data_IF_115885234520
#
_entry.id   IF_115885234520
#
_cell.length_a   1.000
_cell.length_b   1.000
_cell.length_c   1.000
_cell.angle_alpha   90.00
_cell.angle_beta   90.00
_cell.angle_gamma   90.00
#
_symmetry.space_group_name_H-M   'P 1'
#
loop_
_entity.id
_entity.type
_entity.pdbx_description
1 polymer ?
#
# COMPACT_ATOMS: atom_id res chain seq x y z
N UNK A 1 -14.64 -5.19 41.82
CA UNK A 1 -15.38 -6.53 42.03
C UNK A 1 -14.81 -7.04 40.82
N UNK A 2 -14.90 -8.62 40.63
CA UNK A 2 -14.66 -9.04 39.18
C UNK A 2 -16.16 -9.37 38.77
N UNK A 3 -16.47 -9.37 37.92
CA UNK A 3 -18.02 -9.67 37.33
C UNK A 3 -17.73 -11.35 36.47
N UNK A 4 -18.67 -12.40 36.92
CA UNK A 4 -18.51 -13.70 36.51
C UNK A 4 -18.66 -14.23 35.24
N UNK A 5 -18.16 -15.04 34.78
CA UNK A 5 -18.34 -15.71 33.66
C UNK A 5 -19.59 -16.22 33.62
N UNK A 6 -20.68 -15.61 32.63
CA UNK A 6 -21.89 -16.05 32.04
C UNK A 6 -21.96 -17.35 31.90
N UNK A 7 -23.21 -18.66 32.72
CA UNK A 7 -22.59 -20.11 32.05
C UNK A 7 -24.25 -19.93 31.77
N UNK A 8 -24.34 -20.19 30.35
CA UNK A 8 -25.70 -20.55 29.50
C UNK A 8 -26.03 -21.59 30.30
N UNK A 9 -27.03 -22.00 30.90
CA UNK A 9 -28.35 -23.52 31.06
C UNK A 9 -28.56 -23.70 29.89
N UNK A 10 -29.20 -24.78 29.43
CA UNK A 10 -30.01 -25.35 28.46
C UNK A 10 -31.51 -24.95 28.95
N UNK A 11 -32.30 -25.92 28.41
CA UNK A 11 -33.91 -25.47 28.48
C UNK A 11 -34.21 -26.85 29.76
N UNK A 12 -33.23 -27.83 30.27
CA UNK A 12 -33.53 -28.37 31.06
C UNK A 12 -32.78 -28.55 32.37
N UNK A 13 -31.94 -26.97 32.27
CA UNK A 13 -31.04 -26.88 33.31
C UNK A 13 -29.64 -27.42 33.68
N UNK A 14 -29.55 -28.68 32.89
CA UNK A 14 -27.76 -29.17 32.81
C UNK A 14 -26.82 -28.62 32.23
N UNK A 15 -25.56 -28.49 33.05
CA UNK A 15 -24.66 -27.58 32.43
C UNK A 15 -23.78 -28.61 31.60
N UNK A 16 -23.86 -28.38 30.29
CA UNK A 16 -23.23 -29.24 29.42
C UNK A 16 -21.53 -28.52 30.13
N UNK A 17 -20.62 -29.23 29.96
CA UNK A 17 -19.07 -28.99 29.55
C UNK A 17 -19.11 -28.39 28.45
N UNK A 18 -18.26 -26.99 28.16
CA UNK A 18 -17.92 -26.17 27.58
C UNK A 18 -17.00 -27.36 26.73
N UNK A 19 -17.92 -27.41 25.19
CA UNK A 19 -17.00 -27.32 23.62
C UNK A 19 -15.72 -27.85 23.82
N UNK A 20 -15.80 -29.45 23.40
CA UNK A 20 -15.00 -30.40 22.85
C UNK A 20 -14.54 -29.51 21.56
N UNK A 21 -15.12 -28.99 20.51
CA UNK A 21 -15.08 -28.35 19.61
C UNK A 21 -14.10 -27.26 19.82
N UNK A 22 -14.37 -26.48 20.63
CA UNK A 22 -13.55 -25.08 20.73
C UNK A 22 -12.23 -25.90 21.48
N UNK A 23 -12.43 -26.67 21.89
CA UNK A 23 -10.94 -27.02 22.48
C UNK A 23 -10.02 -27.83 21.33
N UNK A 24 -10.71 -28.68 20.44
CA UNK A 24 -10.08 -29.08 19.00
C UNK A 24 -9.45 -28.11 18.31
N UNK A 25 -10.48 -26.90 17.80
CA UNK A 25 -10.13 -25.72 17.53
C UNK A 25 -8.87 -24.72 17.78
N UNK A 26 -8.76 -24.54 19.41
CA UNK A 26 -7.74 -24.08 20.00
C UNK A 26 -6.72 -24.99 19.97
N UNK A 27 -6.57 -26.60 20.07
CA UNK A 27 -5.62 -27.48 19.53
C UNK A 27 -5.49 -27.62 18.48
N UNK A 28 -5.80 -27.15 17.42
CA UNK A 28 -5.84 -27.55 15.99
C UNK A 28 -4.67 -26.16 15.65
N UNK A 29 -5.00 -24.97 16.38
CA UNK A 29 -4.61 -23.38 16.60
C UNK A 29 -3.18 -23.62 17.15
N UNK A 30 -3.37 -24.42 18.09
CA UNK A 30 -1.90 -24.50 18.82
C UNK A 30 -0.87 -25.10 18.05
N UNK A 31 -1.68 -26.66 17.58
CA UNK A 31 -0.98 -27.61 16.85
C UNK A 31 -0.19 -27.21 15.25
N UNK A 32 -1.14 -26.34 14.69
CA UNK A 32 -0.39 -25.22 13.71
C UNK A 32 1.11 -24.56 14.48
N UNK A 33 1.66 -24.51 15.31
CA UNK A 33 2.71 -23.83 15.81
C UNK A 33 3.53 -25.06 16.29
N UNK A 34 3.99 -25.79 14.48
CA UNK A 34 4.87 -26.27 15.71
C UNK A 34 6.58 -25.82 14.95
N UNK A 35 7.90 -25.98 15.64
CA UNK A 35 8.59 -25.37 15.60
C UNK A 35 9.28 -25.57 13.94
N UNK A 36 8.84 -26.21 13.17
CA UNK A 36 8.82 -26.38 12.08
C UNK A 36 8.30 -24.64 10.77
N UNK A 37 7.30 -24.57 11.36
CA UNK A 37 6.49 -23.18 10.63
C UNK A 37 6.96 -22.42 10.50
N UNK A 38 6.87 -21.86 11.66
CA UNK A 38 8.12 -20.24 12.00
C UNK A 38 8.82 -20.14 11.02
N UNK A 39 9.99 -20.97 11.48
CA UNK A 39 11.14 -21.03 10.67
C UNK A 39 11.13 -20.91 9.34
N UNK A 40 10.05 -21.46 8.71
CA UNK A 40 9.63 -21.49 7.25
C UNK A 40 8.92 -20.46 7.18
N UNK A 41 8.25 -19.51 7.75
CA UNK A 41 7.53 -18.36 7.39
C UNK A 41 8.72 -17.06 7.84
N UNK A 42 9.54 -17.70 8.65
CA UNK A 42 11.14 -16.28 8.45
C UNK A 42 11.60 -16.30 7.36
N UNK A 43 11.81 -17.61 6.63
CA UNK A 43 12.79 -17.56 5.71
C UNK A 43 11.98 -16.79 4.31
N UNK A 44 10.81 -17.54 4.36
CA UNK A 44 10.01 -17.11 3.32
C UNK A 44 9.86 -15.75 3.33
N UNK A 45 9.87 -15.26 4.27
CA UNK A 45 9.60 -13.85 4.57
C UNK A 45 11.02 -12.75 3.85
N UNK A 46 12.34 -13.24 4.50
CA UNK A 46 13.27 -13.14 3.85
C UNK A 46 13.91 -13.42 2.22
N UNK A 47 13.00 -14.22 2.01
CA UNK A 47 13.01 -14.50 0.49
C UNK A 47 12.59 -13.84 -0.58
N UNK A 48 11.37 -13.20 0.30
CA UNK A 48 10.51 -12.22 -0.74
C UNK A 48 10.84 -11.19 -0.66
N UNK A 49 11.55 -10.85 0.80
CA UNK A 49 12.13 -9.42 0.50
C UNK A 49 13.56 -9.36 -0.36
N UNK A 50 13.91 -10.08 -0.99
CA UNK A 50 15.37 -11.01 -1.60
C UNK A 50 14.84 -10.58 -3.09
N UNK A 51 13.68 -11.48 -3.16
CA UNK A 51 13.05 -11.05 -4.65
C UNK A 51 12.46 -9.30 -4.53
N UNK A 52 11.93 -8.85 -4.10
CA UNK A 52 11.66 -7.42 -4.16
C UNK A 52 12.92 -6.46 -4.41
N UNK A 53 13.67 -7.00 -2.99
CA UNK A 53 15.17 -6.21 -3.06
C UNK A 53 16.23 -6.31 -4.98
N UNK A 54 15.84 -7.64 -5.65
CA UNK A 54 16.69 -7.98 -6.63
C UNK A 54 16.04 -7.06 -7.98
N UNK A 55 14.76 -7.34 -7.75
CA UNK A 55 13.85 -6.57 -9.11
C UNK A 55 13.57 -5.08 -8.43
N UNK A 56 13.93 -4.62 -7.24
CA UNK A 56 14.05 -3.09 -7.20
C UNK A 56 15.53 -2.83 -7.87
N UNK A 57 16.24 -3.74 -7.63
CA UNK A 57 17.53 -2.95 -8.34
C UNK A 57 18.03 -3.12 -9.51
N UNK A 58 16.99 -4.31 -10.24
CA UNK A 58 17.07 -4.30 -11.79
C UNK A 58 16.58 -2.73 -12.06
N UNK A 59 15.08 -2.29 -11.46
CA UNK A 59 14.19 -1.45 -11.48
C UNK A 59 15.10 0.13 -11.81
N UNK A 60 15.94 -0.04 -10.64
CA UNK A 60 16.99 1.48 -10.47
C UNK A 60 17.82 1.51 -11.48
N UNK A 61 18.35 0.21 -12.01
CA UNK A 61 19.29 -0.12 -12.97
C UNK A 61 18.74 0.05 -14.46
N UNK A 62 17.08 0.33 -14.55
CA UNK A 62 16.42 0.10 -16.31
C UNK A 62 16.08 1.66 -16.38
N UNK A 63 15.42 2.04 -14.56
CA UNK A 63 14.66 3.29 -15.05
C UNK A 63 15.86 4.41 -14.48
N UNK A 64 17.03 4.02 -13.94
CA UNK A 64 17.77 5.36 -13.47
C UNK A 64 16.68 6.46 -12.63
N UNK A 65 16.04 6.04 -11.83
CA UNK A 65 14.92 7.02 -11.26
C UNK A 65 15.94 8.39 -10.65
N UNK A 66 15.33 9.47 -10.30
CA UNK A 66 16.00 10.71 -9.68
C UNK A 66 15.83 10.50 -8.30
N UNK A 67 14.77 10.00 -8.57
CA UNK A 67 14.46 9.65 -6.27
C UNK A 67 13.76 8.38 -6.54
N UNK A 68 13.91 7.49 -5.28
CA UNK A 68 13.18 6.78 -4.78
C UNK A 68 12.22 7.13 -3.72
N UNK A 69 10.49 7.24 -3.54
CA UNK A 69 10.27 7.02 -2.81
C UNK A 69 9.23 5.78 -2.28
N UNK A 70 9.34 5.76 -0.67
CA UNK A 70 9.09 4.33 -0.28
C UNK A 70 8.02 4.74 0.54
N UNK A 71 6.91 3.79 0.67
CA UNK A 71 5.48 3.65 1.46
C UNK A 71 6.15 2.92 2.69
N UNK A 72 6.21 4.18 3.50
CA UNK A 72 6.64 3.72 4.72
C UNK A 72 5.92 2.23 5.73
N UNK A 73 5.08 2.39 5.28
CA UNK A 73 4.29 1.25 6.15
C UNK A 73 4.45 -0.20 5.26
N UNK A 74 4.76 0.28 3.98
CA UNK A 74 5.27 -1.21 3.60
C UNK A 74 6.40 -1.43 2.74
N UNK A 75 6.75 -0.16 2.30
CA UNK A 75 8.51 -0.42 1.27
C UNK A 75 9.64 -0.10 1.97
N UNK A 76 9.41 -0.51 3.62
CA UNK A 76 10.67 0.21 4.25
C UNK A 76 11.72 -1.21 3.63
N UNK A 77 11.03 -2.52 4.22
CA UNK A 77 11.93 -3.83 4.01
C UNK A 77 12.28 -4.00 3.15
N UNK A 78 11.71 -3.68 1.52
CA UNK A 78 11.93 -3.66 0.36
C UNK A 78 13.51 -2.60 -0.07
N UNK A 79 13.05 -1.53 0.82
CA UNK A 79 14.49 -0.68 0.99
C UNK A 79 15.71 -1.34 1.71
N UNK A 80 15.47 -1.45 2.89
CA UNK A 80 16.45 -2.26 3.51
C UNK A 80 16.89 -3.40 2.63
N UNK A 81 16.57 -4.02 2.10
CA UNK A 81 16.81 -5.45 1.09
C UNK A 81 17.59 -4.55 -0.31
N UNK A 82 16.51 -3.92 -0.81
CA UNK A 82 17.83 -3.31 -2.08
C UNK A 82 18.80 -1.98 -1.62
N UNK A 83 18.86 -1.60 -0.84
CA UNK A 83 20.38 -1.26 -0.10
C UNK A 83 21.47 -2.44 -0.01
N UNK A 84 21.12 -3.43 0.42
CA UNK A 84 21.75 -4.16 0.65
C UNK A 84 22.65 -5.16 -0.16
N UNK A 85 21.59 -5.21 -1.53
CA UNK A 85 22.32 -6.20 -3.33
C UNK A 85 23.05 -4.80 -3.28
N UNK A 86 22.58 -3.62 -3.57
CA UNK A 86 22.93 -2.51 -4.49
C UNK A 86 24.39 -2.52 -3.82
N UNK A 87 24.81 -1.97 -2.42
CA UNK A 87 26.00 -2.39 -2.05
C UNK A 87 26.48 -3.31 -2.22
N UNK A 88 26.13 -4.59 -2.50
CA UNK A 88 26.56 -5.74 -2.80
C UNK A 88 27.18 -5.54 -4.25
N UNK A 89 26.37 -5.41 -5.11
CA UNK A 89 26.94 -5.52 -6.45
C UNK A 89 26.72 -3.92 -7.31
N UNK A 90 26.56 -3.01 -6.68
CA UNK A 90 27.44 -1.91 -7.64
C UNK A 90 28.43 -0.70 -6.61
N UNK A 91 29.31 -0.17 -7.14
CA UNK A 91 30.32 0.57 -6.37
C UNK A 91 29.57 2.27 -6.27
N UNK A 92 28.12 2.17 -6.67
CA UNK A 92 27.45 3.81 -6.32
C UNK A 92 26.25 3.63 -5.97
N UNK A 93 26.11 5.04 -5.02
CA UNK A 93 24.67 5.43 -3.81
C UNK A 93 24.18 5.11 -4.99
N UNK A 94 23.04 4.90 -3.97
CA UNK A 94 21.60 4.67 -4.71
C UNK A 94 20.86 6.08 -4.72
N UNK A 95 20.10 6.43 -6.00
CA UNK A 95 19.21 7.64 -5.87
C UNK A 95 18.91 7.99 -4.84
N UNK A 96 18.44 9.51 -4.08
CA UNK A 96 17.64 9.93 -3.39
C UNK A 96 16.99 9.11 -2.76
N UNK A 97 16.29 8.95 -1.30
CA UNK A 97 15.47 7.81 -1.03
C UNK A 97 14.71 8.82 -0.08
N UNK A 98 13.53 9.45 -0.50
CA UNK A 98 12.18 9.59 0.23
C UNK A 98 11.40 8.45 1.16
N UNK A 99 10.96 8.55 1.88
CA UNK A 99 9.89 7.92 3.06
C UNK A 99 8.47 8.85 3.25
N UNK A 100 7.61 8.68 2.92
CA UNK A 100 5.95 9.13 2.84
C UNK A 100 5.07 8.13 3.78
N UNK A 101 4.46 8.79 4.19
CA UNK A 101 3.44 8.43 4.61
C UNK A 101 2.03 8.32 4.19
N UNK A 102 1.25 7.01 3.99
CA UNK A 102 0.14 7.10 3.00
C UNK A 102 -0.88 6.51 3.44
N UNK A 103 -1.70 7.11 4.70
CA UNK A 103 -2.45 5.69 5.88
C UNK A 103 -4.11 5.73 5.42
N UNK A 104 -4.17 5.34 6.29
CA UNK A 104 -6.17 5.17 6.20
C UNK A 104 -6.88 6.10 6.13
N UNK A 105 -6.21 7.75 7.26
CA UNK A 105 -6.75 8.50 7.38
C UNK A 105 -7.20 9.34 5.90
N UNK A 106 -6.39 9.19 4.84
CA UNK A 106 -6.92 9.63 3.64
C UNK A 106 -7.70 9.21 2.87
N UNK A 107 -7.73 7.74 2.84
CA UNK A 107 -9.32 6.88 2.10
C UNK A 107 -10.31 6.93 3.33
N UNK A 108 -10.41 7.34 4.62
CA UNK A 108 -11.14 8.02 5.38
C UNK A 108 -11.57 9.41 4.61
N UNK A 109 -10.81 10.00 4.68
CA UNK A 109 -10.93 11.84 4.14
C UNK A 109 -12.06 11.36 2.83
N UNK A 110 -11.55 10.49 1.84
CA UNK A 110 -12.20 10.33 0.37
C UNK A 110 -13.54 9.62 0.76
N UNK A 111 -13.29 8.85 1.40
CA UNK A 111 -14.81 8.46 1.79
C UNK A 111 -15.95 9.20 1.89
N UNK A 112 -15.39 10.27 2.98
CA UNK A 112 -16.77 11.65 3.07
C UNK A 112 -16.80 12.05 1.94
N UNK A 113 -15.82 12.76 1.19
CA UNK A 113 -15.56 13.11 0.09
C UNK A 113 -16.91 12.46 -0.77
N UNK A 114 -16.95 10.87 -1.24
CA UNK A 114 -17.36 10.49 -1.97
C UNK A 114 -19.01 9.86 -1.56
N UNK A 115 -19.40 10.86 -0.68
CA UNK A 115 -20.79 10.76 0.22
C UNK A 115 -21.60 11.17 -1.12
N UNK A 116 -22.87 10.65 -1.32
CA UNK A 116 -23.49 11.08 -2.43
C UNK A 116 -23.01 10.96 -3.55
N UNK A 117 -22.21 10.00 -4.27
CA UNK A 117 -22.08 9.57 -5.60
C UNK A 117 -23.30 8.75 -6.19
N UNK A 118 -23.70 9.01 -6.81
CA UNK A 118 -24.67 8.39 -7.78
C UNK A 118 -24.99 6.78 -8.48
N UNK A 119 -23.57 5.82 -7.57
CA UNK A 119 -23.45 4.82 -7.81
C UNK A 119 -23.19 3.85 -6.87
N UNK A 120 -23.89 2.32 -6.51
CA UNK A 120 -22.51 1.32 -5.64
C UNK A 120 -21.47 1.66 -5.52
N UNK A 121 -20.80 2.08 -4.57
CA UNK A 121 -19.59 1.89 -4.18
C UNK A 121 -19.21 0.83 -2.61
N UNK A 122 -18.38 0.32 -2.48
CA UNK A 122 -17.84 -0.41 -1.57
C UNK A 122 -17.72 0.40 -0.06
N UNK A 123 -17.35 -0.12 0.61
CA UNK A 123 -17.20 0.52 2.25
C UNK A 123 -15.94 -0.68 3.09
N UNK A 124 -14.84 -0.65 3.30
CA UNK A 124 -14.38 0.66 2.71
C UNK A 124 -14.20 1.05 1.25
N UNK A 125 -13.29 2.10 0.93
CA UNK A 125 -13.12 2.26 -0.51
C UNK A 125 -11.89 1.40 -0.82
N UNK A 126 -12.17 0.20 -1.63
CA UNK A 126 -11.22 -0.15 -2.51
C UNK A 126 -11.31 -0.65 -4.02
N UNK A 127 -10.44 -0.19 -4.49
CA UNK A 127 -10.22 0.22 -6.04
C UNK A 127 -10.41 -0.56 -6.66
N UNK A 128 -10.11 -2.12 -6.65
CA UNK A 128 -9.77 -3.20 -6.98
C UNK A 128 -11.29 -4.06 -6.98
N UNK A 129 -12.27 -3.23 -6.60
CA UNK A 129 -13.40 -3.58 -6.21
C UNK A 129 -14.60 -2.52 -6.27
N UNK A 130 -14.22 -1.05 -7.32
CA UNK A 130 -14.37 -0.21 -7.91
C UNK A 130 -14.70 0.26 -8.62
N UNK A 131 -16.02 0.60 -9.30
CA UNK A 131 -15.77 1.00 -10.75
C UNK A 131 -14.37 1.94 -11.79
N UNK A 132 -14.55 1.70 -12.58
CA UNK A 132 -13.36 2.89 -13.35
C UNK A 132 -13.78 4.19 -13.34
N UNK A 133 -15.04 4.45 -13.39
CA UNK A 133 -15.45 5.61 -12.87
C UNK A 133 -15.23 6.46 -11.51
N UNK A 134 -15.41 5.52 -10.45
CA UNK A 134 -15.11 6.22 -8.99
C UNK A 134 -13.59 6.05 -9.09
N UNK A 135 -12.85 4.84 -9.34
CA UNK A 135 -11.41 5.54 -9.35
C UNK A 135 -10.91 7.11 -10.16
N UNK A 136 -11.61 6.73 -11.22
CA UNK A 136 -11.20 8.29 -11.54
C UNK A 136 -11.34 9.52 -10.96
N UNK A 137 -12.70 9.11 -10.35
CA UNK A 137 -12.89 10.84 -9.43
C UNK A 137 -12.03 10.61 -8.31
N UNK A 138 -11.81 9.14 -7.83
CA UNK A 138 -10.66 9.28 -6.76
C UNK A 138 -9.47 9.96 -7.14
N UNK A 139 -8.96 9.63 -8.20
CA UNK A 139 -7.43 10.06 -8.79
C UNK A 139 -7.72 11.67 -9.28
N UNK A 140 -9.26 12.32 -9.79
CA UNK A 140 -9.47 13.67 -9.89
C UNK A 140 -9.54 14.38 -8.33
N UNK A 141 -10.33 13.29 -7.35
CA UNK A 141 -10.27 14.29 -6.41
C UNK A 141 -8.91 14.49 -5.49
N UNK A 142 -8.13 13.62 -5.51
CA UNK A 142 -6.62 13.95 -5.33
C UNK A 142 -5.65 15.03 -5.88
N UNK A 143 -6.16 15.70 -6.77
CA UNK A 143 -6.20 16.87 -7.14
C UNK A 143 -6.36 18.21 -6.77
N UNK A 144 -7.39 17.82 -6.38
CA UNK A 144 -7.64 19.06 -5.15
C UNK A 144 -7.36 18.71 -3.46
N UNK A 145 -6.65 17.72 -3.45
CA UNK A 145 -5.94 18.21 -1.72
C UNK A 145 -4.69 18.51 -1.58
N UNK A 146 -4.38 19.83 -1.52
CA UNK A 146 -3.55 20.89 -1.96
C UNK A 146 -2.67 20.90 -0.80
N UNK A 147 -2.89 20.78 0.33
CA UNK A 147 -2.53 20.24 1.97
C UNK A 147 -1.32 19.10 1.28
N UNK A 148 -1.80 18.25 0.93
CA UNK A 148 -1.40 17.06 0.48
C UNK A 148 -0.37 17.01 -0.68
N UNK A 149 -0.96 17.78 -1.60
CA UNK A 149 0.02 18.17 -2.63
C UNK A 149 1.53 18.90 -2.38
N UNK A 150 1.09 19.93 -1.86
CA UNK A 150 2.27 21.15 -1.59
C UNK A 150 2.89 20.03 -0.69
N UNK A 151 2.64 19.31 0.46
CA UNK A 151 3.52 18.65 1.37
C UNK A 151 4.56 17.70 0.60
N UNK A 152 4.03 17.17 -0.41
CA UNK A 152 4.69 16.03 -0.90
C UNK A 152 5.77 17.07 -2.20
N UNK A 153 5.22 17.65 -2.42
CA UNK A 153 5.97 18.48 -3.15
C UNK A 153 7.41 19.26 -2.38
N UNK A 154 6.70 19.95 -1.65
CA UNK A 154 7.91 19.94 -0.72
C UNK A 154 9.15 19.54 -0.10
N UNK A 155 8.68 17.94 0.42
CA UNK A 155 9.09 16.85 0.83
C UNK A 155 10.04 16.28 -0.09
N UNK A 156 9.29 16.39 -1.75
CA UNK A 156 10.11 15.90 -3.14
C UNK A 156 11.32 16.82 -3.15
N UNK A 157 10.95 18.14 -3.58
CA UNK A 157 11.82 19.62 -3.75
C UNK A 157 12.92 18.85 -2.48
N UNK A 158 13.19 19.23 -1.32
CA UNK A 158 13.90 19.21 -0.17
C UNK A 158 14.73 17.90 -0.30
N UNK A 159 14.11 17.05 -0.82
CA UNK A 159 15.06 15.34 -0.96
C UNK A 159 16.29 15.59 -2.20
N UNK A 160 15.19 15.96 -3.40
CA UNK A 160 16.33 16.33 -4.51
C UNK A 160 16.36 17.42 -5.04
N UNK A 161 17.14 18.09 -4.05
CA UNK A 161 17.78 19.61 -4.19
C UNK A 161 16.57 20.78 -5.34
N UNK A 162 15.67 20.96 -4.80
CA UNK A 162 15.30 21.70 -5.09
C UNK A 162 14.50 21.62 -6.70
N UNK A 163 14.73 20.23 -7.20
CA UNK A 163 14.34 19.70 -8.64
C UNK A 163 13.33 19.37 -8.65
N UNK A 164 12.41 19.13 -9.90
CA UNK A 164 11.18 18.69 -10.07
C UNK A 164 11.90 17.09 -10.84
N UNK A 165 11.96 15.75 -10.44
CA UNK A 165 12.22 14.32 -11.03
C UNK A 165 11.76 14.60 -12.06
N UNK A 166 12.58 13.64 -12.93
CA UNK A 166 11.70 13.44 -14.23
C UNK A 166 11.43 11.57 -14.26
N UNK A 167 11.78 11.08 -12.53
CA UNK A 167 11.63 9.42 -12.72
C UNK A 167 12.01 9.29 -11.56
N UNK A 168 10.69 8.56 -11.06
CA UNK A 168 10.66 8.20 -9.64
C UNK A 168 10.00 6.61 -9.79
N UNK A 169 10.85 6.13 -8.80
CA UNK A 169 10.07 4.77 -8.23
C UNK A 169 9.98 4.64 -7.24
N UNK A 170 8.29 3.91 -7.01
CA UNK A 170 7.76 4.01 -5.89
C UNK A 170 8.12 2.29 -5.50
N UNK A 171 8.76 1.97 -4.12
CA UNK A 171 8.43 0.87 -3.37
C UNK A 171 7.47 0.94 -2.22
N UNK A 172 7.20 -0.44 -2.17
CA UNK A 172 5.97 -1.05 -1.50
C UNK A 172 5.76 -2.48 -1.42
N UNK A 173 5.79 -3.05 -0.38
CA UNK A 173 5.68 -4.70 -0.03
C UNK A 173 4.85 -4.99 -0.47
N UNK A 174 3.66 -4.97 -0.50
CA UNK A 174 2.33 -5.71 -0.71
C UNK A 174 1.05 -4.30 -1.67
N UNK A 175 0.77 -5.40 -2.86
CA UNK A 175 -0.15 -4.25 -3.49
C UNK A 175 -1.83 -4.97 -2.76
N UNK A 176 -1.95 -4.84 -1.88
CA UNK A 176 -3.66 -4.99 -0.70
C UNK A 176 -4.43 -3.83 -1.47
N UNK A 177 -5.56 -4.53 -2.39
CA UNK A 177 -6.77 -4.00 -2.54
C UNK A 177 -6.33 -2.50 -3.37
N UNK A 178 -4.92 -2.13 -3.80
CA UNK A 178 -4.94 -0.85 -5.25
C UNK A 178 -5.08 0.65 -4.64
N UNK A 179 -5.36 0.46 -3.26
CA UNK A 179 -5.79 1.98 -2.34
C UNK A 179 -4.14 2.76 -2.69
N UNK A 180 -3.35 2.25 -1.68
CA UNK A 180 -2.09 3.26 -1.61
C UNK A 180 -1.41 3.78 -2.50
N UNK A 181 -1.24 2.11 -3.86
CA UNK A 181 -1.22 2.25 -5.67
C UNK A 181 -1.13 3.44 -5.80
N UNK A 182 -3.22 3.76 -5.73
CA UNK A 182 -3.98 4.73 -6.69
C UNK A 182 -3.86 5.90 -6.51
N UNK A 183 -3.65 5.67 -4.72
CA UNK A 183 -2.95 7.54 -3.75
C UNK A 183 -1.54 7.99 -3.99
N UNK A 184 -0.53 7.25 -3.99
CA UNK A 184 0.46 7.54 -4.51
C UNK A 184 0.59 7.62 -5.79
N UNK A 185 0.39 6.80 -6.89
CA UNK A 185 0.31 7.47 -8.46
C UNK A 185 0.02 8.73 -8.61
N UNK A 186 -1.54 8.93 -8.13
CA UNK A 186 -3.10 9.62 -8.07
C UNK A 186 -1.83 10.99 -7.69
N UNK A 187 -1.44 11.27 -7.05
CA UNK A 187 -0.96 12.48 -5.86
C UNK A 187 0.59 12.83 -6.63
N UNK A 188 1.40 12.01 -7.43
CA UNK A 188 2.50 11.77 -7.84
C UNK A 188 1.82 12.63 -9.87
N UNK A 189 1.05 11.74 -10.17
CA UNK A 189 0.38 12.58 -11.40
C UNK A 189 0.04 13.77 -11.43
N UNK A 190 -0.74 13.93 -10.42
CA UNK A 190 -1.47 15.09 -10.17
C UNK A 190 -0.03 16.48 -9.86
N UNK A 191 1.32 16.06 -9.41
CA UNK A 191 2.24 17.38 -9.23
C UNK A 191 3.04 17.15 -10.33
N UNK A 192 3.37 15.91 -11.24
CA UNK A 192 4.59 15.81 -11.83
C UNK A 192 3.71 14.94 -13.44
N UNK A 193 2.90 15.55 -13.43
CA UNK A 193 2.46 14.42 -15.29
C UNK A 193 3.16 14.19 -16.12
N UNK A 194 4.07 14.43 -16.16
CA UNK A 194 4.80 14.28 -17.16
C UNK A 194 6.60 12.99 -16.55
N UNK A 195 5.94 13.27 -15.26
CA UNK A 195 7.25 12.65 -14.81
C UNK A 195 7.37 10.69 -14.91
N UNK A 196 8.08 10.47 -15.40
CA UNK A 196 8.00 8.46 -15.23
C UNK A 196 7.85 7.62 -13.76
N UNK A 197 6.78 7.16 -13.67
CA UNK A 197 6.79 6.62 -12.45
C UNK A 197 6.54 5.44 -12.52
N UNK A 198 7.37 4.58 -11.90
CA UNK A 198 7.39 2.89 -11.68
C UNK A 198 6.58 2.47 -10.59
N UNK A 199 6.20 1.54 -9.90
CA UNK A 199 5.21 1.34 -8.52
C UNK A 199 6.09 0.09 -8.92
N UNK A 200 7.01 -0.17 -7.80
CA UNK A 200 6.86 -1.51 -7.49
C UNK A 200 6.70 -2.34 -6.06
N UNK A 201 5.71 -3.75 -6.15
CA UNK A 201 5.00 -3.82 -4.88
C UNK A 201 5.10 -5.08 -4.66
N UNK A 202 5.14 -6.18 -3.77
CA UNK A 202 4.99 -7.48 -3.78
C UNK A 202 3.83 -8.11 -3.30
N UNK A 203 4.08 -9.29 -2.47
CA UNK A 203 3.17 -9.97 -1.61
C UNK A 203 3.62 -10.32 -0.21
N UNK A 204 4.70 -9.44 -0.04
CA UNK A 204 5.28 -9.58 1.45
C UNK A 204 4.96 -9.31 2.61
N UNK A 205 3.54 -8.85 2.49
CA UNK A 205 3.41 -7.86 3.22
C UNK A 205 3.45 -8.52 5.09
N UNK A 206 3.70 -9.28 5.36
CA UNK A 206 3.64 -10.65 6.53
C UNK A 206 4.86 -10.15 7.04
N UNK A 207 6.00 -9.96 6.59
CA UNK A 207 7.66 -10.19 6.96
C UNK A 207 7.60 -9.62 8.20
N UNK A 208 6.85 -8.20 8.97
CA UNK A 208 6.89 -7.87 10.02
C UNK A 208 6.22 -8.64 11.23
N UNK A 209 5.76 -9.02 11.10
CA UNK A 209 5.31 -10.49 12.10
C UNK A 209 6.18 -11.79 12.47
N UNK A 210 6.75 -11.85 11.21
CA UNK A 210 7.42 -13.46 11.23
C UNK A 210 8.36 -12.78 11.58
N UNK A 211 9.25 -12.11 11.02
CA UNK A 211 10.58 -11.37 11.93
C UNK A 211 10.28 -11.14 13.48
N UNK A 212 9.29 -10.38 13.51
CA UNK A 212 9.79 -10.17 15.17
C UNK A 212 9.21 -11.26 16.15
N UNK A 213 8.78 -12.32 15.49
CA UNK A 213 8.64 -13.84 16.42
C UNK A 213 9.69 -14.17 16.80
N UNK A 214 10.67 -14.32 15.47
CA UNK A 214 11.95 -14.25 15.58
C UNK A 214 12.73 -13.57 16.99
N UNK A 215 12.40 -12.50 16.76
CA UNK A 215 13.20 -11.46 17.87
C UNK A 215 12.43 -11.72 19.13
N UNK A 216 11.55 -11.90 19.27
CA UNK A 216 10.36 -12.12 20.62
C UNK A 216 11.10 -13.80 21.22
N UNK A 217 11.45 -14.68 20.42
CA UNK A 217 11.87 -15.84 20.97
C UNK A 217 13.32 -15.64 21.71
N UNK A 218 14.36 -14.62 20.62
CA UNK A 218 15.97 -14.17 21.28
C UNK A 218 15.91 -13.57 22.69
N UNK A 219 14.73 -12.42 22.85
CA UNK A 219 14.48 -11.93 23.96
C UNK A 219 14.15 -12.88 24.97
N UNK A 220 13.34 -13.49 25.20
CA UNK A 220 12.10 -14.06 25.99
C UNK A 220 12.37 -15.56 25.71
N UNK A 221 12.49 -16.03 27.00
CA UNK A 221 12.75 -17.35 27.62
C UNK A 221 11.10 -18.06 27.43
N UNK A 222 10.07 -17.42 27.93
CA UNK A 222 9.22 -17.22 28.54
C UNK A 222 8.01 -17.06 27.35
N UNK A 223 8.24 -16.07 26.87
CA UNK A 223 7.46 -16.13 25.52
C UNK A 223 6.92 -17.15 24.72
N UNK A 224 5.31 -17.45 25.03
CA UNK A 224 4.71 -18.32 23.81
C UNK A 224 4.84 -17.55 22.47
N UNK A 225 5.12 -18.18 21.73
CA UNK A 225 5.02 -17.87 20.14
C UNK A 225 3.61 -17.29 19.54
N UNK A 226 3.06 -18.19 20.38
CA UNK A 226 0.99 -17.64 20.15
C UNK A 226 0.78 -16.85 20.33
N UNK A 227 1.20 -16.20 21.14
CA UNK A 227 0.60 -14.48 21.86
C UNK A 227 1.03 -13.33 20.46
N UNK A 228 2.14 -13.45 19.45
CA UNK A 228 2.13 -12.41 18.88
C UNK A 228 1.28 -12.02 17.44
N UNK A 229 0.11 -12.61 17.44
CA UNK A 229 -1.38 -12.25 16.36
C UNK A 229 -2.13 -11.67 17.18
N UNK A 230 -2.08 -11.91 18.40
CA UNK A 230 -2.75 -10.69 19.05
C UNK A 230 -2.07 -9.25 18.96
N UNK A 231 -1.01 -9.22 18.99
CA UNK A 231 -0.33 -7.92 18.74
C UNK A 231 0.30 -7.28 17.63
N UNK A 232 -0.08 -8.20 16.36
CA UNK A 232 -0.05 -7.84 14.84
C UNK A 232 0.13 -6.37 14.41
N UNK A 233 -0.76 -5.72 14.85
CA UNK A 233 -1.27 -4.72 14.43
C UNK A 233 0.03 -3.65 15.17
N UNK A 234 -0.01 -3.92 16.38
CA UNK A 234 1.47 -3.14 17.12
C UNK A 234 2.24 -3.57 16.75
N UNK A 235 2.96 -4.58 16.70
CA UNK A 235 4.28 -5.17 16.11
C UNK A 235 3.96 -4.27 14.45
N UNK A 236 3.35 -4.15 13.80
CA UNK A 236 3.13 -3.73 12.24
C UNK A 236 3.29 -1.88 12.57
N UNK A 237 2.83 -1.65 13.43
CA UNK A 237 3.19 0.14 13.80
C UNK A 237 5.02 0.29 14.01
N UNK A 238 5.28 -0.66 14.74
CA UNK A 238 6.93 -0.13 15.29
C UNK A 238 8.09 -0.53 14.60
N UNK A 239 7.74 -2.07 13.87
CA UNK A 239 8.80 -2.20 13.04
C UNK A 239 9.51 -1.73 12.18
N UNK A 240 9.15 -0.61 12.18
CA UNK A 240 9.91 0.23 10.43
C UNK A 240 10.67 1.13 11.78
N UNK A 241 10.37 1.67 12.49
CA UNK A 241 11.37 2.52 13.70
C UNK A 241 11.36 3.75 13.22
N UNK A 242 10.09 4.11 12.56
CA UNK A 242 9.24 5.69 12.64
C UNK A 242 7.83 4.80 13.20
N UNK A 243 6.94 5.90 13.44
CA UNK A 243 6.15 6.40 14.11
C UNK A 243 4.92 7.40 13.36
N UNK A 244 3.75 6.95 13.38
CA UNK A 244 3.00 8.16 12.09
C UNK A 244 2.46 9.22 13.19
N UNK A 245 2.29 10.25 12.45
CA UNK A 245 1.33 11.13 13.19
C UNK A 245 -0.18 11.09 12.55
N UNK A 246 -0.84 10.07 12.94
CA UNK A 246 -2.15 9.07 12.70
C UNK A 246 -3.49 10.32 12.50
N UNK A 247 -2.70 11.52 13.86
CA UNK A 247 -3.66 12.38 14.35
C UNK A 247 -3.41 13.83 13.24
N UNK A 248 -2.96 13.85 12.24
CA UNK A 248 -1.99 15.00 11.17
C UNK A 248 -2.35 15.23 9.88
N UNK A 249 -3.10 13.92 9.29
CA UNK A 249 -3.38 13.72 7.81
C UNK A 249 -1.72 14.20 6.93
N UNK A 250 -0.39 13.55 7.87
CA UNK A 250 0.60 13.72 7.56
C UNK A 250 0.81 13.16 6.60
N UNK A 251 2.30 13.53 5.36
CA UNK A 251 3.17 12.51 4.73
C UNK A 251 3.99 12.57 5.35
N UNK A 252 4.78 13.44 6.33
CA UNK A 252 5.96 12.92 6.91
C UNK A 252 6.33 12.04 8.20
N UNK A 253 7.30 11.27 8.62
CA UNK A 253 7.27 10.49 9.36
C UNK A 253 7.83 11.17 11.09
N UNK A 254 8.23 10.72 12.13
CA UNK A 254 8.88 10.91 12.82
C UNK A 254 9.52 9.56 13.49
N UNK A 255 10.72 9.47 14.20
CA UNK A 255 11.30 8.03 15.09
C UNK A 255 10.32 7.75 15.54
N UNK A 256 10.38 6.74 15.84
CA UNK A 256 9.27 5.70 16.74
C UNK A 256 9.92 5.86 18.53
N UNK A 257 9.37 7.31 19.11
CA UNK A 257 9.13 7.44 20.31
C UNK A 257 8.78 6.70 21.30
N UNK A 258 9.42 6.66 22.49
CA UNK A 258 9.07 5.53 23.83
C UNK A 258 7.38 5.75 24.42
N UNK A 259 7.21 6.89 23.90
CA UNK A 259 5.27 7.20 24.66
C UNK A 259 4.70 6.65 23.24
N UNK A 260 5.17 5.86 22.34
CA UNK A 260 4.00 5.16 21.57
C UNK A 260 3.11 4.01 21.88
N UNK A 261 1.80 4.39 21.81
CA UNK A 261 0.63 3.22 22.34
C UNK A 261 0.97 2.25 22.17
N UNK A 262 1.71 1.92 21.17
CA UNK A 262 1.96 0.24 20.59
C UNK A 262 3.19 -0.58 21.68
N UNK A 263 3.91 0.57 22.34
CA UNK A 263 4.69 -0.17 23.11
C UNK A 263 4.30 0.00 24.34
N UNK A 264 3.58 0.78 24.84
CA UNK A 264 2.36 0.02 25.75
C UNK A 264 1.78 -1.31 25.96
N UNK A 265 0.88 -1.52 25.10
CA UNK A 265 0.20 -2.70 24.31
C UNK A 265 1.24 -3.27 24.25
N UNK A 266 2.38 -3.69 24.05
CA UNK A 266 3.41 -4.34 23.35
C UNK A 266 4.56 -4.72 25.21
N UNK A 267 4.50 -3.95 25.95
CA UNK A 267 4.62 -4.43 26.98
C UNK A 267 4.78 -5.43 28.02
N UNK A 268 3.47 -6.14 27.77
CA UNK A 268 3.47 -7.75 28.45
C UNK A 268 4.35 -8.73 27.67
N UNK A 269 5.06 -8.79 26.63
CA UNK A 269 5.96 -9.20 26.20
C UNK A 269 7.19 -9.09 25.94
N UNK A 270 8.13 -7.69 26.25
CA UNK A 270 9.32 -7.30 26.47
C UNK A 270 9.00 -6.05 26.62
N UNK A 271 9.76 -5.66 27.38
CA UNK A 271 10.08 -3.84 28.24
C UNK A 271 10.06 -2.96 26.44
N UNK A 272 9.84 -1.76 26.85
CA UNK A 272 9.36 -0.76 25.99
C UNK A 272 11.09 -0.33 25.03
N UNK A 273 12.04 -0.85 26.14
CA UNK A 273 13.46 0.01 25.51
C UNK A 273 13.60 -1.40 24.68
N UNK A 274 13.53 -2.57 24.75
CA UNK A 274 13.90 -3.75 23.88
C UNK A 274 13.15 -3.23 22.57
N UNK A 275 12.11 -3.37 22.38
CA UNK A 275 10.87 -3.04 21.26
C UNK A 275 11.29 -2.01 20.65
N UNK A 276 12.10 -0.77 20.94
CA UNK A 276 12.73 0.57 20.09
C UNK A 276 14.25 -0.24 19.80
N UNK A 277 14.87 -1.81 19.95
CA UNK A 277 15.60 -1.72 19.43
C UNK A 277 15.43 -2.54 17.95
N UNK A 278 14.08 -3.22 17.91
CA UNK A 278 13.56 -3.97 17.01
C UNK A 278 13.89 -3.34 15.48
N UNK A 279 13.27 -2.15 15.20
CA UNK A 279 13.52 -1.57 13.98
C UNK A 279 15.32 -1.90 13.17
N UNK A 280 16.19 -1.67 14.16
CA UNK A 280 17.50 -1.77 14.20
C UNK A 280 17.58 -3.60 13.77
N UNK A 281 17.35 -3.84 14.57
CA UNK A 281 17.83 -5.84 14.45
C UNK A 281 17.03 -6.16 13.23
N UNK A 282 15.42 -5.80 12.75
CA UNK A 282 15.32 -5.81 11.26
C UNK A 282 15.77 -5.14 10.18
N UNK A 283 16.30 -4.30 10.23
CA UNK A 283 16.99 -4.11 9.47
C UNK A 283 18.23 -4.96 8.98
N UNK A 284 19.01 -4.57 10.25
CA UNK A 284 20.18 -5.64 10.08
C UNK A 284 19.88 -7.14 9.61
N UNK A 285 18.69 -7.86 10.27
CA UNK A 285 18.20 -9.26 9.73
C UNK A 285 18.23 -9.22 8.10
N UNK A 286 17.38 -8.10 8.02
CA UNK A 286 17.07 -8.66 6.13
C UNK A 286 18.60 -8.07 5.02
N UNK A 287 19.14 -7.32 5.81
CA UNK A 287 20.14 -7.10 4.93
C UNK A 287 20.58 -8.27 4.74
N UNK A 288 21.44 -8.80 6.15
CA UNK A 288 22.49 -10.14 5.87
C UNK A 288 21.82 -11.13 5.75
N UNK A 289 20.42 -11.64 6.08
CA UNK A 289 19.25 -12.27 5.20
C UNK A 289 19.49 -12.35 3.62
N UNK A 290 18.95 -11.18 2.98
CA UNK A 290 18.99 -10.82 1.57
C UNK A 290 20.39 -11.30 0.99
N UNK A 291 21.56 -10.99 1.41
CA UNK A 291 22.70 -11.16 1.42
C UNK A 291 23.29 -12.60 1.33
N UNK A 292 22.78 -13.32 2.40
CA UNK A 292 22.97 -14.73 2.18
C UNK A 292 22.08 -15.54 1.26
N UNK A 293 21.02 -15.07 1.06
CA UNK A 293 20.27 -15.64 -0.51
C UNK A 293 21.17 -15.21 -1.77
N UNK A 294 21.85 -14.64 -1.75
CA UNK A 294 22.69 -14.41 -3.15
C UNK A 294 23.97 -15.62 -3.01
N UNK A 295 24.08 -16.60 -2.34
CA UNK A 295 25.14 -17.22 -1.95
C UNK A 295 24.51 -18.65 -1.62
N UNK A 296 22.80 -18.97 -1.84
CA UNK A 296 21.97 -19.86 -1.75
C UNK A 296 22.31 -20.66 -3.25
N UNK A 297 23.09 -21.85 -3.49
CA UNK A 297 22.97 -22.45 -4.55
C UNK A 297 21.36 -22.79 -4.73
N UNK A 298 20.16 -23.57 -3.74
CA UNK A 298 19.37 -24.16 -3.50
C UNK A 298 18.27 -23.10 -4.00
N UNK A 299 18.70 -21.55 -4.22
CA UNK A 299 17.57 -20.54 -4.58
C UNK A 299 17.28 -20.88 -6.12
N UNK A 300 16.86 -21.82 -6.37
CA UNK A 300 15.54 -22.03 -6.96
C UNK A 300 15.20 -20.39 -7.42
N UNK A 301 14.74 -19.73 -8.88
CA UNK A 301 13.95 -19.05 -8.96
C UNK A 301 12.57 -18.74 -7.98
N UNK A 302 12.13 -18.32 -7.70
CA UNK A 302 11.34 -18.23 -6.76
C UNK A 302 9.83 -17.90 -7.59
N UNK A 303 9.30 -18.91 -7.62
CA UNK A 303 7.84 -18.56 -8.77
C UNK A 303 6.79 -17.23 -8.44
N UNK A 304 7.01 -16.64 -8.17
CA UNK A 304 6.39 -15.20 -7.91
C UNK A 304 6.54 -14.30 -8.99
N UNK A 305 6.80 -14.65 -10.59
CA UNK A 305 6.33 -13.73 -11.51
C UNK A 305 4.97 -13.39 -11.66
N UNK A 306 4.15 -13.52 -10.96
CA UNK A 306 2.74 -13.41 -10.41
C UNK A 306 2.01 -12.62 -9.56
N UNK A 307 3.39 -12.35 -8.83
CA UNK A 307 2.74 -11.43 -7.41
C UNK A 307 3.89 -10.22 -7.17
N UNK A 308 4.85 -10.01 -8.66
CA UNK A 308 5.10 -9.06 -8.00
C UNK A 308 4.61 -7.68 -9.41
N UNK A 309 3.95 -7.07 -8.87
CA UNK A 309 3.70 -5.55 -9.70
C UNK A 309 4.37 -4.59 -10.03
N UNK A 310 4.73 -4.37 -11.35
CA UNK A 310 4.90 -2.98 -11.55
C UNK A 310 4.00 -2.34 -12.49
N UNK A 311 3.04 -2.08 -11.80
CA UNK A 311 1.50 -1.57 -12.51
C UNK A 311 1.41 0.35 -12.26
N UNK A 312 0.84 0.83 -13.69
CA UNK A 312 0.52 2.17 -13.81
C UNK A 312 -0.71 2.19 -13.55
N UNK A 313 -1.00 3.56 -13.45
CA UNK A 313 -2.50 3.55 -13.74
C UNK A 313 -3.15 3.02 -14.42
N UNK A 314 -4.93 2.59 -14.35
CA UNK A 314 -5.16 2.04 -15.27
C UNK A 314 -5.59 3.08 -16.26
N UNK A 315 -5.64 3.06 -17.68
CA UNK A 315 -5.85 3.93 -18.91
C UNK A 315 -7.10 4.51 -18.37
N UNK A 316 -8.46 3.86 -18.45
CA UNK A 316 -9.85 3.95 -18.75
C UNK A 316 -9.84 4.56 -16.79
N UNK A 317 -8.56 4.75 -16.03
CA UNK A 317 -9.68 5.37 -14.98
C UNK A 317 -8.44 6.57 -15.40
N UNK A 318 -7.91 6.56 -15.86
CA UNK A 318 -7.39 8.11 -16.66
C UNK A 318 -7.76 8.86 -17.31
N UNK A 319 -8.70 8.36 -18.35
CA UNK A 319 -9.68 8.80 -19.06
C UNK A 319 -10.88 9.03 -18.15
N UNK A 320 -11.65 8.53 -17.24
CA UNK A 320 -12.13 9.08 -16.10
C UNK A 320 -12.29 10.46 -15.63
N UNK A 321 -10.68 10.28 -15.07
CA UNK A 321 -10.23 11.40 -14.19
C UNK A 321 -10.23 13.28 -15.34
N UNK A 322 -9.61 12.12 -16.63
CA UNK A 322 -10.20 13.61 -17.40
C UNK A 322 -11.21 14.29 -17.55
N UNK A 323 -12.41 13.13 -17.43
CA UNK A 323 -14.01 13.61 -17.55
C UNK A 323 -14.47 14.20 -15.75
N UNK A 324 -13.71 13.76 -14.97
CA UNK A 324 -14.10 14.84 -14.10
C UNK A 324 -13.55 15.98 -13.75
N UNK A 325 -12.03 16.12 -14.36
CA UNK A 325 -11.46 17.13 -14.36
C UNK A 325 -11.95 18.29 -15.72
N UNK A 326 -12.51 18.20 -16.61
CA UNK A 326 -12.90 18.65 -17.65
C UNK A 326 -14.67 18.78 -17.77
N UNK A 327 -15.24 20.06 -18.53
CA UNK A 327 -16.78 19.74 -18.77
C UNK A 327 -16.86 18.31 -19.87
N UNK A 328 -15.85 18.91 -21.10
CA UNK A 328 -16.25 17.63 -21.89
C UNK A 328 -14.62 17.41 -22.12
N UNK A 329 -14.90 16.31 -23.07
CA UNK A 329 -13.83 15.87 -23.87
C UNK A 329 -13.53 15.54 -25.44
N UNK A 330 -12.61 15.90 -26.41
CA UNK A 330 -12.83 15.49 -27.58
C UNK A 330 -12.48 14.22 -27.74
N UNK A 331 -13.29 13.55 -28.75
CA UNK A 331 -12.63 12.27 -29.36
C UNK A 331 -10.99 12.21 -29.54
N UNK A 332 -10.67 13.10 -30.13
CA UNK A 332 -9.32 13.90 -30.51
C UNK A 332 -8.07 13.42 -29.70
N UNK A 333 -8.60 14.34 -28.12
CA UNK A 333 -7.73 14.60 -26.85
C UNK A 333 -8.20 13.57 -26.30
N UNK A 334 -9.27 12.56 -26.28
CA UNK A 334 -8.77 11.23 -25.68
C UNK A 334 -8.14 10.27 -26.38
N UNK A 335 -8.09 9.92 -27.83
CA UNK A 335 -7.57 9.03 -28.66
C UNK A 335 -6.02 9.90 -28.62
N UNK A 336 -5.22 11.04 -28.04
CA UNK A 336 -3.88 10.95 -27.92
C UNK A 336 -3.94 10.53 -26.39
N UNK A 337 -4.60 10.43 -25.46
CA UNK A 337 -4.48 10.20 -23.86
C UNK A 337 -4.40 9.08 -23.70
N UNK A 338 -5.44 7.59 -24.67
CA UNK A 338 -5.28 6.91 -24.15
C UNK A 338 -3.82 5.98 -25.57
N UNK A 339 -3.53 6.68 -26.54
CA UNK A 339 -2.76 5.87 -27.21
C UNK A 339 -3.48 5.27 -28.25
N UNK A 340 -4.65 5.14 -28.67
CA UNK A 340 -5.56 4.23 -29.09
C UNK A 340 -5.61 4.09 -30.53
N UNK A 341 -5.97 2.96 -31.33
CA UNK A 341 -6.42 3.43 -32.73
C UNK A 341 -7.90 4.02 -32.58
N UNK A 342 -8.22 4.49 -33.31
CA UNK A 342 -10.15 5.07 -33.57
C UNK A 342 -10.84 4.07 -33.92
N UNK A 343 -10.77 3.21 -34.36
CA UNK A 343 -11.72 1.55 -34.13
C UNK A 343 -11.90 1.33 -33.00
N UNK A 344 -10.86 0.73 -31.75
CA UNK A 344 -10.75 0.41 -30.38
C UNK A 344 -11.34 1.96 -29.92
N UNK A 345 -10.98 3.26 -29.67
CA UNK A 345 -11.97 4.36 -29.18
C UNK A 345 -13.04 4.08 -29.15
N UNK A 346 -13.71 3.83 -30.54
CA UNK A 346 -14.96 3.98 -31.37
C UNK A 346 -15.79 3.05 -30.04
N UNK A 347 -15.35 1.82 -29.92
CA UNK A 347 -15.66 0.69 -29.28
C UNK A 347 -15.53 0.88 -27.64
N UNK A 348 -14.45 1.39 -27.39
CA UNK A 348 -14.43 1.60 -26.10
C UNK A 348 -15.30 2.68 -25.35
N UNK A 349 -15.37 3.92 -26.50
CA UNK A 349 -17.01 4.68 -26.21
C UNK A 349 -18.21 4.02 -26.16
N UNK A 350 -18.49 3.38 -27.24
CA UNK A 350 -19.83 2.22 -27.16
C UNK A 350 -20.09 1.69 -26.05
N UNK A 351 -19.11 0.81 -25.24
CA UNK A 351 -19.56 0.05 -24.15
C UNK A 351 -19.74 0.93 -23.00
N UNK A 352 -19.01 2.13 -22.58
CA UNK A 352 -19.04 3.14 -21.70
C UNK A 352 -20.88 3.94 -22.20
N UNK A 353 -20.94 4.01 -22.85
CA UNK A 353 -22.13 4.60 -23.09
C UNK A 353 -23.43 3.81 -23.18
N UNK A 354 -23.42 2.26 -23.57
CA UNK A 354 -24.31 1.37 -23.30
C UNK A 354 -24.38 1.15 -21.91
N UNK A 355 -23.59 1.45 -21.03
CA UNK A 355 -23.50 1.41 -19.54
C UNK A 355 -24.16 2.42 -18.77
N UNK A 356 -24.62 3.52 -19.53
CA UNK A 356 -24.55 5.23 -19.40
C UNK A 356 -23.88 5.54 -18.46
N UNK A 357 -22.58 5.29 -18.58
CA UNK A 357 -21.41 6.28 -17.54
C UNK A 357 -20.85 6.93 -18.58
N UNK A 358 -20.65 7.49 -19.89
CA UNK A 358 -20.82 8.88 -19.91
C UNK A 358 -22.01 9.51 -21.24
N UNK A 359 -21.67 10.65 -21.66
CA UNK A 359 -22.72 10.95 -22.87
C UNK A 359 -21.78 11.41 -24.08
N UNK A 360 -21.81 11.25 -24.87
CA UNK A 360 -21.30 11.32 -26.78
C UNK A 360 -22.65 12.31 -27.20
N UNK A 361 -22.12 13.42 -27.36
CA UNK A 361 -22.49 14.35 -28.44
C UNK A 361 -21.88 14.87 -29.80
N UNK A 362 -22.12 15.32 -31.32
CA UNK A 362 -21.31 15.36 -32.03
C UNK A 362 -21.87 16.82 -32.83
N UNK A 363 -20.36 17.59 -32.01
CA UNK A 363 -20.49 19.34 -32.84
C UNK A 363 -19.57 19.66 -33.86
N UNK A 364 -19.86 20.12 -35.25
CA UNK A 364 -18.94 20.39 -36.10
C UNK A 364 -18.30 18.90 -36.50
N UNK A 365 -18.81 17.66 -36.64
CA UNK A 365 -17.94 16.35 -36.89
C UNK A 365 -17.01 15.74 -35.92
N UNK A 366 -16.78 16.71 -35.00
CA UNK A 366 -15.99 16.42 -33.57
C UNK A 366 -16.66 15.44 -32.58
N UNK A 367 -16.83 14.64 -32.35
CA UNK A 367 -17.41 13.95 -31.01
C UNK A 367 -16.92 14.46 -29.79
N UNK A 368 -17.90 14.82 -28.94
CA UNK A 368 -17.40 15.41 -27.77
C UNK A 368 -18.08 14.29 -26.29
N UNK A 369 -17.34 13.84 -25.70
CA UNK A 369 -17.49 13.20 -24.80
C UNK A 369 -17.73 13.92 -23.42
N UNK A 370 -18.78 13.66 -22.34
CA UNK A 370 -19.11 13.79 -21.46
C UNK A 370 -19.85 13.13 -20.42
N UNK A 371 -19.62 13.70 -19.07
CA UNK A 371 -20.29 12.79 -17.72
C UNK A 371 -21.37 12.71 -17.52
N UNK A 372 -22.10 11.94 -17.15
CA UNK A 372 -23.90 11.75 -17.32
C UNK A 372 -24.46 13.32 -16.24
N UNK A 373 -25.79 13.58 -16.59
CA UNK A 373 -26.17 15.11 -15.69
C UNK A 373 -25.90 14.57 -14.66
N UNK A 374 -26.35 13.75 -13.92
CA UNK A 374 -26.36 13.37 -12.28
C UNK A 374 -24.88 13.05 -12.02
N UNK A 375 -23.73 13.08 -12.55
CA UNK A 375 -22.48 13.11 -12.27
C UNK A 375 -21.57 14.31 -12.01
N UNK A 376 -22.31 14.89 -13.42
CA UNK A 376 -22.05 16.43 -13.75
C UNK A 376 -22.86 17.13 -12.54
N UNK A 377 -24.18 17.06 -11.77
CA UNK A 377 -23.95 17.82 -10.95
C UNK A 377 -23.35 17.21 -9.41
N UNK A 378 -23.18 16.23 -9.46
CA UNK A 378 -21.91 15.82 -8.39
C UNK A 378 -20.92 16.84 -8.75
N UNK A 379 -20.52 16.71 -9.63
CA UNK A 379 -18.93 17.31 -10.05
C UNK A 379 -19.16 18.61 -9.56
N UNK A 380 -20.02 19.59 -9.08
CA UNK A 380 -20.37 20.92 -9.30
C UNK A 380 -19.59 21.31 -7.92
N UNK A 381 -19.81 20.21 -6.76
CA UNK A 381 -19.86 20.50 -5.41
C UNK A 381 -17.50 20.06 -5.14
N UNK A 382 -17.61 19.95 -6.34
CA UNK A 382 -15.81 19.65 -6.12
C UNK A 382 -15.47 20.88 -7.34
N UNK A 383 -14.68 21.98 -7.01
CA UNK A 383 -14.08 23.14 -7.44
C UNK A 383 -13.00 22.80 -8.75
N UNK A 384 -12.89 21.62 -9.20
CA UNK A 384 -11.80 21.05 -10.15
C UNK A 384 -11.35 21.85 -10.73
N UNK A 385 -11.79 23.04 -11.16
CA UNK A 385 -11.29 24.39 -12.20
C UNK A 385 -10.51 25.41 -11.35
N UNK A 386 -10.43 25.06 -9.66
CA UNK A 386 -9.13 25.90 -9.09
C UNK A 386 -8.08 24.88 -9.45
#
# INVERSE_FOLDING_TARGET
>A
MRKNPHFLKDSDGKIRKKNSALEKTLKAVKTRFNNKEWNKNYQDALRGLYELGKTGSKHIKKLQPDLILVLGHGGIGVLWAVEALWQLTHQRNLPPVLVVNLGTEKIRRYESAREGLPFIHTHPFVPDYSSTIECGFFLAWLKTQYDWLNTLDELIRNRFSGKSPASILVLDDAYVTGSTHRLALGLLLALYPDCQVDFLAGDTFEWRNELAQVWIKNQSKKAAASQTNTYGIDIFHIAQGTEDLDDKESLGWRPLSKNNPALQSLAELLPAEQWLELPVWMKNTIQKGVVAQTKDPKNEPFDNTLRMMCAGLNSDELFFRKLWLSDSITHTELSQLLNLPENEMNKKLGFYLDENEIQVTTVDGEKIVQLPPELSKFKQRFNFSK
#
